data_IF_399868669041
#
_entry.id   IF_399868669041
#
_cell.length_a   1.000
_cell.length_b   1.000
_cell.length_c   1.000
_cell.angle_alpha   90.00
_cell.angle_beta   90.00
_cell.angle_gamma   90.00
#
_symmetry.space_group_name_H-M   'P 1'
#
loop_
_entity.id
_entity.type
_entity.pdbx_description
1 polymer ?
#
# COMPACT_ATOMS: atom_id res chain seq x y z
N UNK A 1 -0.13 -4.87 22.54
CA UNK A 1 0.33 -3.26 22.21
C UNK A 1 1.95 -3.77 21.24
N UNK A 2 1.88 -3.51 19.91
CA UNK A 2 2.81 -3.68 19.30
C UNK A 2 4.09 -2.55 19.61
N UNK A 3 5.02 -2.57 20.33
CA UNK A 3 6.25 -1.66 20.95
C UNK A 3 7.08 -1.04 19.49
N UNK A 4 6.79 -0.13 19.41
CA UNK A 4 7.37 0.53 18.24
C UNK A 4 8.89 0.96 18.51
N UNK A 5 9.69 0.23 17.76
CA UNK A 5 11.16 0.17 18.21
C UNK A 5 11.73 1.67 17.59
N UNK A 6 12.42 2.08 18.61
CA UNK A 6 12.67 3.42 17.50
C UNK A 6 14.14 2.96 16.22
N UNK A 7 13.28 3.35 15.39
CA UNK A 7 14.03 3.46 14.11
C UNK A 7 15.29 5.02 14.45
N UNK A 8 16.67 5.32 14.39
CA UNK A 8 17.40 5.89 14.40
C UNK A 8 17.58 6.50 13.23
N UNK A 9 17.01 5.99 11.89
CA UNK A 9 16.42 7.17 10.31
C UNK A 9 15.22 7.71 10.77
N UNK A 10 14.39 7.80 12.01
CA UNK A 10 13.06 8.58 12.38
C UNK A 10 13.42 10.23 12.46
N UNK A 11 14.74 9.94 13.20
CA UNK A 11 15.59 11.56 13.28
C UNK A 11 15.68 12.34 12.40
N UNK A 12 15.72 12.12 11.16
CA UNK A 12 15.43 12.82 10.02
C UNK A 12 14.26 13.46 9.41
N UNK A 13 13.38 12.85 10.02
CA UNK A 13 11.79 13.02 9.47
C UNK A 13 11.09 14.02 10.31
N UNK A 14 11.96 14.51 11.34
CA UNK A 14 11.32 15.76 11.81
C UNK A 14 10.17 15.75 12.80
N UNK A 15 10.59 15.27 14.35
CA UNK A 15 9.53 15.16 15.47
C UNK A 15 8.66 13.86 15.76
N UNK A 16 8.11 14.05 16.85
CA UNK A 16 7.36 13.06 17.53
C UNK A 16 5.98 13.23 16.53
N UNK A 17 5.63 11.46 16.72
CA UNK A 17 4.32 11.66 15.54
C UNK A 17 2.63 12.44 16.26
N UNK A 18 2.11 13.16 15.11
CA UNK A 18 0.59 13.63 15.38
C UNK A 18 -0.09 12.74 16.55
N UNK A 19 -0.64 13.41 17.52
CA UNK A 19 -1.37 12.74 18.26
C UNK A 19 -2.79 12.37 17.64
N UNK A 20 -3.13 11.11 17.81
CA UNK A 20 -3.90 10.41 16.68
C UNK A 20 -5.12 11.08 16.72
N UNK A 21 -6.15 11.36 15.98
CA UNK A 21 -6.74 12.02 15.47
C UNK A 21 -7.91 11.79 16.92
N UNK A 22 -8.75 12.49 16.96
CA UNK A 22 -9.80 12.27 18.34
C UNK A 22 -10.76 11.19 17.57
N UNK A 23 -11.55 10.44 18.28
CA UNK A 23 -12.63 9.60 17.75
C UNK A 23 -13.36 10.81 16.90
N UNK A 24 -13.93 9.88 15.81
CA UNK A 24 -15.35 10.18 14.87
C UNK A 24 -16.62 10.76 16.42
N UNK A 25 -16.83 12.37 16.58
CA UNK A 25 -17.34 12.95 17.35
C UNK A 25 -17.75 14.10 17.56
N UNK A 26 -16.61 15.17 16.98
CA UNK A 26 -17.04 16.38 17.75
C UNK A 26 -16.94 17.40 16.32
N UNK A 27 -18.05 17.65 16.72
CA UNK A 27 -18.50 18.47 14.75
C UNK A 27 -17.68 19.76 15.51
N UNK A 28 -16.75 20.09 14.81
CA UNK A 28 -16.20 21.44 14.57
C UNK A 28 -16.63 22.27 13.44
N UNK A 29 -16.29 23.80 13.26
CA UNK A 29 -17.07 24.20 12.06
C UNK A 29 -15.63 24.00 10.79
N UNK A 30 -16.66 23.73 9.22
CA UNK A 30 -16.10 23.18 8.78
C UNK A 30 -14.80 24.18 8.01
N UNK A 31 -13.78 24.23 8.23
CA UNK A 31 -12.62 24.45 7.87
C UNK A 31 -12.24 23.86 7.15
N UNK A 32 -12.19 23.36 5.40
CA UNK A 32 -11.66 22.82 4.66
C UNK A 32 -10.69 22.00 5.02
N UNK A 33 -10.66 20.85 5.40
CA UNK A 33 -9.96 19.80 5.88
C UNK A 33 -8.71 19.59 4.25
N UNK A 34 -7.25 20.17 4.37
CA UNK A 34 -6.87 19.76 3.24
C UNK A 34 -6.43 18.37 2.93
N UNK A 35 -7.01 18.02 1.82
CA UNK A 35 -7.36 17.17 1.03
C UNK A 35 -5.86 16.40 1.11
N UNK A 36 -6.14 15.31 1.90
CA UNK A 36 -5.14 13.97 2.48
C UNK A 36 -4.95 13.27 0.85
N UNK A 37 -3.39 13.26 0.68
CA UNK A 37 -3.04 11.81 -0.47
C UNK A 37 -3.51 10.99 -0.13
N UNK A 38 -4.54 10.10 -0.97
CA UNK A 38 -5.08 8.95 -0.88
C UNK A 38 -3.84 7.65 -1.45
N UNK A 39 -3.48 6.49 -0.56
CA UNK A 39 -1.98 5.31 -1.03
C UNK A 39 -2.99 4.28 -1.06
N UNK A 40 -2.83 3.92 -2.22
CA UNK A 40 -3.43 2.06 -2.46
C UNK A 40 -2.63 1.34 -1.62
N UNK A 41 -1.53 1.76 -0.56
CA UNK A 41 -0.91 0.57 0.43
C UNK A 41 0.07 1.44 1.06
N UNK A 42 0.07 0.36 2.37
CA UNK A 42 1.24 0.80 3.67
C UNK A 42 2.10 0.85 2.95
N UNK A 43 2.99 2.30 3.49
CA UNK A 43 4.30 2.89 3.34
C UNK A 43 4.22 3.50 2.25
N UNK A 44 3.07 3.71 1.44
CA UNK A 44 3.28 4.65 0.38
C UNK A 44 2.86 6.01 0.79
N UNK A 45 2.36 6.45 1.53
CA UNK A 45 1.90 7.76 1.93
C UNK A 45 3.08 8.89 1.89
N UNK A 46 2.54 9.88 0.99
CA UNK A 46 3.88 11.12 1.07
C UNK A 46 4.10 12.26 2.31
N UNK A 47 3.33 12.19 3.42
CA UNK A 47 3.34 13.29 4.10
C UNK A 47 3.28 12.17 5.62
N UNK A 48 3.83 13.41 6.84
CA UNK A 48 3.31 12.74 8.30
C UNK A 48 2.09 13.24 8.65
N UNK A 49 1.57 11.99 9.21
CA UNK A 49 0.08 12.49 9.68
C UNK A 49 -0.41 11.91 8.63
N UNK A 50 -0.27 11.19 7.01
CA UNK A 50 -1.25 11.16 6.44
C UNK A 50 -1.80 9.45 6.26
N UNK A 51 -1.36 8.57 7.28
CA UNK A 51 -1.48 6.85 7.18
C UNK A 51 -3.01 6.79 7.48
N UNK A 52 -3.39 5.85 7.63
CA UNK A 52 -5.07 5.59 8.03
C UNK A 52 -5.37 6.21 9.30
N UNK A 53 -4.32 6.19 9.89
CA UNK A 53 -4.72 6.67 11.74
C UNK A 53 -4.12 7.96 11.71
N UNK A 54 -3.26 8.62 10.82
CA UNK A 54 -2.54 9.93 11.26
C UNK A 54 -1.71 10.10 12.38
N UNK A 55 -1.16 8.73 12.17
CA UNK A 55 0.17 8.25 13.38
C UNK A 55 1.56 8.48 12.98
N UNK A 56 1.75 8.20 11.21
CA UNK A 56 2.83 8.26 10.85
C UNK A 56 3.89 8.98 10.86
N UNK A 57 5.02 9.14 11.32
CA UNK A 57 6.44 10.14 11.62
C UNK A 57 6.89 10.82 10.11
N UNK A 58 6.59 9.86 9.05
CA UNK A 58 7.25 10.22 7.66
C UNK A 58 6.75 9.76 6.40
N UNK A 59 7.11 10.31 5.48
CA UNK A 59 6.50 9.77 3.94
C UNK A 59 7.16 8.37 3.72
N UNK A 60 6.01 7.59 3.67
CA UNK A 60 6.47 6.16 3.78
C UNK A 60 6.77 5.35 5.04
N UNK A 61 6.37 5.34 5.84
CA UNK A 61 6.26 5.23 7.54
C UNK A 61 4.44 4.56 7.62
N UNK A 62 3.85 5.15 7.05
CA UNK A 62 2.64 4.92 6.91
C UNK A 62 1.84 3.84 7.23
N UNK A 63 0.93 3.20 7.93
CA UNK A 63 0.36 1.96 8.38
C UNK A 63 -0.95 1.81 7.92
N UNK A 64 -0.96 1.28 6.73
CA UNK A 64 -2.14 0.89 5.99
C UNK A 64 -2.77 1.60 4.42
N UNK A 65 -3.53 1.19 3.67
CA UNK A 65 -4.11 1.78 2.53
C UNK A 65 -4.67 2.87 3.26
N UNK A 66 -5.06 4.08 2.32
CA UNK A 66 -6.46 5.00 2.43
C UNK A 66 -7.11 5.19 1.26
N UNK A 67 -6.65 4.34 0.11
CA UNK A 67 -7.52 4.92 -1.26
C UNK A 67 -8.46 3.83 -0.90
N UNK A 68 -10.00 3.52 -1.66
CA UNK A 68 -10.83 2.88 -1.68
C UNK A 68 -10.74 1.49 -1.68
N UNK A 69 -11.06 0.72 -0.31
CA UNK A 69 -10.42 -0.55 -0.94
C UNK A 69 -11.57 -1.40 -1.97
N UNK A 70 -10.90 -1.73 -2.82
CA UNK A 70 -11.89 -2.68 -3.50
C UNK A 70 -10.81 -4.08 -4.40
N UNK A 71 -11.28 -5.09 -4.75
CA UNK A 71 -10.66 -6.13 -5.41
C UNK A 71 -11.09 -6.30 -6.75
N UNK A 72 -11.78 -5.51 -7.29
CA UNK A 72 -12.13 -5.50 -8.81
C UNK A 72 -11.52 -3.96 -9.85
N UNK A 73 -11.30 -4.08 -10.71
CA UNK A 73 -11.10 -3.31 -11.59
C UNK A 73 -12.22 -2.44 -11.69
N UNK A 74 -11.50 -1.18 -12.03
CA UNK A 74 -13.13 0.18 -12.29
C UNK A 74 -13.75 0.20 -11.12
N UNK A 75 -13.37 -0.32 -9.64
CA UNK A 75 -13.64 0.31 -8.48
C UNK A 75 -13.35 1.32 -7.42
N UNK A 76 -12.15 1.97 -8.18
CA UNK A 76 -11.28 3.45 -7.77
C UNK A 76 -12.53 4.84 -7.59
N UNK A 77 -12.18 5.18 -6.57
CA UNK A 77 -13.41 6.48 -6.26
C UNK A 77 -12.39 7.82 -7.59
N UNK A 78 -10.98 7.46 -7.50
CA UNK A 78 -10.33 8.92 -8.32
C UNK A 78 -9.14 8.34 -8.71
N UNK A 79 -8.55 9.31 -9.42
CA UNK A 79 -7.08 9.18 -9.93
C UNK A 79 -6.17 8.70 -8.98
N UNK A 80 -4.94 8.09 -8.92
CA UNK A 80 -4.29 7.59 -7.90
C UNK A 80 -4.76 6.60 -6.77
N UNK A 81 -5.93 6.00 -7.02
CA UNK A 81 -5.72 4.78 -6.74
C UNK A 81 -6.73 3.31 -6.87
N UNK A 82 -6.02 3.09 -7.73
CA UNK A 82 -5.47 1.55 -8.62
C UNK A 82 -4.48 0.75 -8.25
N UNK A 83 -5.07 -0.61 -7.56
CA UNK A 83 -3.79 -0.92 -7.55
C UNK A 83 -3.35 -1.98 -8.57
N UNK A 84 -2.04 -2.05 -8.98
CA UNK A 84 -2.37 -2.96 -10.05
C UNK A 84 -1.35 -4.54 -10.02
N UNK A 85 -1.40 -5.64 -10.88
CA UNK A 85 -0.28 -6.76 -10.62
C UNK A 85 -1.39 -8.02 -11.23
N UNK A 86 -2.75 -7.57 -10.96
CA UNK A 86 -3.33 -8.46 -11.27
C UNK A 86 -4.88 -7.89 -12.32
N UNK A 87 -5.24 -8.33 -13.22
CA UNK A 87 -6.18 -7.60 -14.12
C UNK A 87 -5.82 -6.42 -14.66
N UNK A 88 -6.20 -5.55 -15.86
CA UNK A 88 -6.37 -5.00 -16.58
C UNK A 88 -4.88 -5.12 -17.45
N UNK A 89 -4.31 -3.87 -18.69
CA UNK A 89 -3.74 -4.46 -19.56
C UNK A 89 -2.11 -4.01 -18.62
N UNK A 90 -0.65 -4.34 -19.01
CA UNK A 90 0.24 -4.03 -19.02
C UNK A 90 1.11 -3.17 -18.94
N UNK A 91 0.87 -2.44 -19.06
CA UNK A 91 0.70 -0.66 -18.76
C UNK A 91 0.01 -0.10 -17.84
N UNK A 92 -0.82 -0.59 -17.37
CA UNK A 92 -1.47 -0.60 -16.02
C UNK A 92 -0.94 -1.76 -14.86
N UNK A 93 -0.63 -2.89 -15.23
CA UNK A 93 0.14 -3.77 -14.32
C UNK A 93 1.67 -3.08 -14.06
N UNK A 94 2.18 -2.24 -14.85
CA UNK A 94 3.81 -1.47 -14.27
C UNK A 94 3.51 -0.39 -13.85
N UNK A 95 2.56 0.14 -13.39
CA UNK A 95 2.38 1.48 -12.40
C UNK A 95 1.26 1.33 -11.38
N UNK A 96 1.85 0.23 -10.27
CA UNK A 96 0.86 0.13 -9.36
C UNK A 96 0.53 1.66 -8.37
N UNK A 97 -0.14 2.12 -8.45
CA UNK A 97 -0.83 2.87 -7.29
C UNK A 97 -1.30 4.12 -8.33
N UNK A 98 -1.35 3.64 -9.23
CA UNK A 98 -1.80 4.79 -10.68
C UNK A 98 -2.40 4.29 -11.42
N UNK A 99 -3.33 5.87 -12.19
CA UNK A 99 -4.69 5.48 -12.69
C UNK A 99 -5.41 6.90 -13.15
N UNK A 100 -5.45 7.09 -14.41
CA UNK A 100 -6.19 7.94 -15.03
C UNK A 100 -7.13 8.99 -14.12
N UNK A 101 -8.18 8.06 -14.12
CA UNK A 101 -9.29 8.95 -13.46
C UNK A 101 -10.27 7.72 -12.79
N UNK A 102 -11.36 8.43 -11.84
CA UNK A 102 -12.32 7.34 -11.66
C UNK A 102 -12.74 6.51 -12.09
N UNK A 103 -12.48 5.16 -11.32
CA UNK A 103 -13.17 3.85 -12.80
C UNK A 103 -12.07 3.25 -13.19
N UNK A 104 -11.21 3.61 -13.65
CA UNK A 104 -10.04 3.30 -14.50
C UNK A 104 -8.73 2.81 -13.42
N UNK A 105 -8.83 2.27 -12.54
CA UNK A 105 -7.73 1.92 -11.61
C UNK A 105 -7.84 0.04 -11.45
N UNK A 106 -7.00 -0.38 -12.04
CA UNK A 106 -6.84 -1.55 -11.89
C UNK A 106 -6.96 -2.40 -10.51
N UNK A 107 -6.82 -3.65 -10.01
CA UNK A 107 -7.05 -4.64 -8.76
C UNK A 107 -5.72 -4.39 -8.44
N UNK A 108 -5.59 -4.70 -6.88
CA UNK A 108 -6.66 -4.20 -6.10
C UNK A 108 -5.93 -3.54 -4.53
N UNK A 109 -6.58 -2.89 -3.81
CA UNK A 109 -6.12 -2.06 -2.86
C UNK A 109 -7.14 -2.80 -1.59
N UNK A 110 -6.02 -2.66 -0.39
CA UNK A 110 -4.52 -2.70 -0.74
C UNK A 110 -4.00 -3.34 -1.62
N UNK A 111 -2.44 -3.09 -1.78
CA UNK A 111 -1.67 -4.04 -2.63
C UNK A 111 -1.22 -4.68 -0.90
N UNK A 112 -0.78 -6.13 -1.28
CA UNK A 112 -0.41 -6.87 -0.30
C UNK A 112 1.39 -7.52 -0.42
N UNK A 113 1.69 -8.29 0.08
CA UNK A 113 3.31 -8.62 -0.01
C UNK A 113 2.92 -10.06 -1.33
N UNK A 114 2.14 -10.60 -0.99
CA UNK A 114 1.99 -11.75 -2.02
C UNK A 114 1.78 -11.59 -3.24
N UNK A 115 1.45 -10.59 -3.48
CA UNK A 115 0.82 -9.60 -5.20
C UNK A 115 1.92 -9.82 -6.05
N UNK A 116 1.57 -10.77 -6.96
CA UNK A 116 2.90 -10.29 -8.27
C UNK A 116 2.43 -9.95 -9.43
N UNK A 117 2.90 -9.44 -10.44
CA UNK A 117 2.27 -8.84 -11.75
C UNK A 117 1.90 -10.47 -12.52
N UNK A 118 1.17 -10.22 -13.41
CA UNK A 118 0.47 -11.35 -14.55
C UNK A 118 0.96 -10.96 -15.28
N UNK A 119 1.26 -10.22 -16.10
CA UNK A 119 1.35 -9.35 -17.48
C UNK A 119 2.54 -8.23 -17.61
N UNK A 120 2.98 -7.97 -18.74
CA UNK A 120 4.73 -7.08 -19.06
C UNK A 120 5.67 -7.85 -18.73
N UNK A 121 6.45 -6.45 -18.25
CA UNK A 121 8.05 -6.53 -17.99
C UNK A 121 8.17 -7.14 -16.49
N UNK A 122 7.22 -7.07 -15.81
CA UNK A 122 7.10 -7.40 -14.04
C UNK A 122 6.60 -8.69 -13.87
N UNK A 123 6.28 -9.15 -15.50
CA UNK A 123 5.74 -10.92 -15.16
C UNK A 123 6.17 -11.80 -13.66
N UNK A 124 5.51 -12.03 -13.02
CA UNK A 124 5.89 -12.99 -11.96
C UNK A 124 6.99 -12.16 -10.30
N UNK A 125 6.85 -11.01 -10.51
CA UNK A 125 7.83 -10.19 -9.80
C UNK A 125 6.78 -9.17 -8.69
N UNK A 126 6.86 -9.30 -7.61
CA UNK A 126 6.34 -8.30 -6.23
C UNK A 126 5.63 -7.09 -6.86
N UNK A 127 4.83 -7.26 -6.51
CA UNK A 127 4.06 -5.63 -7.28
C UNK A 127 4.28 -4.43 -6.21
N UNK A 128 4.39 -5.03 -4.58
CA UNK A 128 4.59 -4.15 -3.80
C UNK A 128 5.90 -3.42 -3.50
N UNK A 129 6.97 -4.52 -4.19
CA UNK A 129 8.24 -3.68 -4.54
C UNK A 129 8.48 -2.69 -5.88
N UNK A 130 7.38 -2.69 -6.65
CA UNK A 130 7.36 -2.14 -7.68
C UNK A 130 6.64 -1.07 -7.20
N UNK A 131 5.69 -0.85 -6.33
CA UNK A 131 5.27 0.23 -6.21
C UNK A 131 5.68 1.19 -4.95
N UNK A 132 6.48 0.48 -4.16
CA UNK A 132 7.28 1.01 -3.29
C UNK A 132 8.72 1.38 -4.03
N UNK A 133 9.25 1.25 -5.03
CA UNK A 133 10.56 2.16 -5.47
C UNK A 133 9.61 3.09 -6.39
N UNK A 134 8.46 3.35 -7.63
CA UNK A 134 8.08 4.48 -8.12
C UNK A 134 7.93 4.82 -7.17
N UNK A 135 7.04 4.92 -5.67
CA UNK A 135 6.84 6.06 -5.02
C UNK A 135 8.37 6.65 -4.38
N UNK A 136 9.08 5.63 -4.30
CA UNK A 136 10.47 6.71 -3.45
C UNK A 136 10.94 7.46 -4.80
N UNK A 137 11.06 6.91 -5.97
CA UNK A 137 11.77 8.10 -7.22
C UNK A 137 10.96 9.01 -6.88
N UNK A 138 9.69 8.68 -6.87
CA UNK A 138 8.84 10.17 -7.09
C UNK A 138 9.27 10.91 -6.05
N UNK A 139 9.08 10.40 -4.57
CA UNK A 139 9.67 11.08 -3.59
C UNK A 139 11.00 11.75 -3.88
N UNK A 140 11.85 11.21 -4.16
CA UNK A 140 13.62 12.20 -4.61
C UNK A 140 12.96 12.70 -5.42
N UNK A 141 12.20 12.64 -6.27
CA UNK A 141 12.11 14.07 -7.42
C UNK A 141 11.20 15.19 -6.72
N UNK A 142 10.90 15.07 -6.27
CA UNK A 142 10.33 15.94 -5.35
C UNK A 142 11.07 16.16 -3.59
N UNK A 143 12.15 15.97 -4.05
CA UNK A 143 13.38 16.72 -2.76
C UNK A 143 12.28 15.98 -1.56
N UNK A 144 12.12 15.06 -1.26
CA UNK A 144 11.23 14.22 -0.05
C UNK A 144 12.22 13.99 0.66
N UNK A 145 11.96 13.43 1.91
CA UNK A 145 12.48 12.52 2.62
C UNK A 145 11.72 11.32 2.63
N UNK A 146 12.42 10.12 2.75
CA UNK A 146 11.22 8.81 3.14
C UNK A 146 11.76 8.00 4.07
N UNK A 147 11.05 7.78 5.18
CA UNK A 147 11.37 6.55 5.90
C UNK A 147 11.49 4.94 5.33
N UNK A 148 11.44 3.96 6.33
CA UNK A 148 11.76 2.69 6.15
C UNK A 148 9.86 2.35 6.47
N UNK A 149 9.37 1.39 5.25
CA UNK A 149 8.11 1.11 5.10
C UNK A 149 7.67 -0.15 6.87
N UNK A 150 6.36 -0.11 7.46
CA UNK A 150 6.59 -0.78 8.51
C UNK A 150 6.58 -2.59 8.10
N UNK A 151 6.46 -2.76 7.14
CA UNK A 151 7.01 -4.31 6.27
C UNK A 151 7.86 -4.12 5.07
N UNK A 152 9.16 -4.90 5.35
CA UNK A 152 9.80 -4.23 4.24
C UNK A 152 9.28 -4.89 2.90
N UNK A 153 8.37 -5.71 2.72
CA UNK A 153 7.88 -6.51 1.31
C UNK A 153 6.68 -6.03 1.21
N UNK A 154 5.98 -5.54 1.75
CA UNK A 154 4.55 -4.82 1.90
C UNK A 154 3.56 -6.02 3.02
N UNK A 155 2.44 -5.45 3.10
CA UNK A 155 1.64 -6.03 4.52
C UNK A 155 1.30 -7.41 4.20
N UNK A 156 1.57 -8.48 4.98
CA UNK A 156 0.93 -9.62 4.79
C UNK A 156 -0.36 -10.13 4.51
N UNK A 157 -0.53 -10.96 4.31
CA UNK A 157 -2.10 -11.41 4.09
C UNK A 157 -2.69 -11.13 5.70
N UNK A 158 -1.81 -12.01 6.63
CA UNK A 158 -2.42 -11.99 8.25
C UNK A 158 -2.74 -11.02 8.99
N UNK A 159 -1.87 -10.01 8.26
CA UNK A 159 -1.58 -8.41 9.23
C UNK A 159 -2.93 -8.07 8.19
N UNK A 160 -2.98 -8.01 7.08
CA UNK A 160 -4.44 -7.41 6.67
C UNK A 160 -5.79 -7.90 6.93
N UNK A 161 -5.88 -8.97 7.10
CA UNK A 161 -7.35 -9.86 7.75
C UNK A 161 -7.02 -9.17 9.39
N UNK A 162 -6.05 -9.02 10.17
CA UNK A 162 -6.20 -8.61 11.29
C UNK A 162 -6.62 -7.18 11.40
N UNK A 163 -6.47 -6.32 10.17
CA UNK A 163 -6.34 -4.66 10.09
C UNK A 163 -7.72 -4.51 9.66
N UNK A 164 -8.64 -5.54 8.85
CA UNK A 164 -9.52 -5.19 7.83
C UNK A 164 -10.57 -6.29 8.13
N UNK A 165 -10.90 -7.15 9.14
CA UNK A 165 -11.55 -8.12 9.44
C UNK A 165 -11.54 -8.89 8.30
N UNK A 166 -11.51 -8.99 7.07
CA UNK A 166 -11.73 -9.92 6.11
C UNK A 166 -10.74 -9.39 5.14
N UNK A 167 -10.09 -10.22 4.28
CA UNK A 167 -8.88 -9.91 3.15
C UNK A 167 -8.94 -11.11 2.14
N UNK A 168 -9.53 -11.01 0.92
CA UNK A 168 -9.21 -12.38 -0.24
C UNK A 168 -7.98 -12.51 -0.78
N UNK A 169 -7.11 -12.27 0.04
CA UNK A 169 -5.72 -12.79 -0.64
C UNK A 169 -5.69 -13.66 -2.06
N UNK A 170 -6.47 -14.69 -2.01
CA UNK A 170 -6.58 -15.25 -3.39
C UNK A 170 -6.65 -14.80 -4.73
N UNK A 171 -7.97 -14.13 -4.59
CA UNK A 171 -8.22 -13.64 -5.79
C UNK A 171 -7.39 -11.82 -5.99
N UNK A 172 -6.72 -11.69 -5.26
CA UNK A 172 -6.16 -10.56 -4.57
C UNK A 172 -4.78 -10.90 -5.09
N UNK A 173 -3.89 -11.80 -4.74
CA UNK A 173 -2.61 -12.16 -5.35
C UNK A 173 -2.38 -12.49 -6.74
N UNK A 174 -2.89 -13.33 -7.61
CA UNK A 174 -3.08 -13.38 -8.82
C UNK A 174 -2.88 -15.07 -8.52
N UNK A 175 -2.44 -15.77 -7.61
CA UNK A 175 -1.89 -17.06 -7.47
C UNK A 175 -2.89 -18.20 -7.96
N UNK A 176 -2.71 -19.24 -9.39
CA UNK A 176 -3.69 -19.86 -9.52
C UNK A 176 -3.16 -21.49 -7.92
N UNK A 177 -2.55 -21.02 -7.40
CA UNK A 177 -2.38 -22.23 -6.50
C UNK A 177 -2.78 -22.29 -4.88
N UNK A 178 -3.70 -21.13 -4.85
CA UNK A 178 -4.27 -21.05 -3.44
C UNK A 178 -5.67 -21.46 -3.59
N UNK A 179 -6.02 -22.37 -4.91
CA UNK A 179 -6.79 -23.37 -4.80
C UNK A 179 -6.23 -24.64 -3.88
N UNK A 180 -7.12 -25.04 -2.59
CA UNK A 180 -6.28 -26.47 -2.10
C UNK A 180 -5.05 -26.50 -1.32
N UNK A 181 -4.42 -25.52 -0.24
CA UNK A 181 -3.98 -25.93 0.56
C UNK A 181 -2.62 -26.23 0.10
N UNK A 182 -1.80 -25.71 -0.79
CA UNK A 182 -0.73 -25.50 -1.92
C UNK A 182 0.01 -24.43 -1.81
N UNK A 183 -0.40 -22.90 -1.24
CA UNK A 183 -0.41 -22.19 -0.97
C UNK A 183 0.26 -21.44 0.63
N UNK A 184 1.27 -21.59 0.75
CA UNK A 184 1.91 -20.43 2.13
C UNK A 184 1.62 -19.27 1.43
N UNK A 185 0.75 -18.01 2.02
CA UNK A 185 0.89 -16.55 2.04
C UNK A 185 2.43 -16.31 2.24
N UNK A 186 3.11 -16.89 3.69
CA UNK A 186 3.73 -16.21 4.12
C UNK A 186 5.53 -16.55 3.34
N UNK A 187 5.39 -18.12 2.91
CA UNK A 187 6.70 -18.15 1.92
C UNK A 187 6.77 -17.91 0.83
N UNK A 188 5.50 -17.76 0.53
CA UNK A 188 5.54 -16.93 -0.96
C UNK A 188 6.21 -15.31 -1.22
N UNK A 189 4.72 -14.65 0.20
CA UNK A 189 5.51 -13.07 0.00
C UNK A 189 7.25 -13.32 0.13
N UNK A 190 7.81 -14.16 1.08
CA UNK A 190 8.54 -14.29 1.62
C UNK A 190 9.83 -14.05 0.05
N UNK A 191 9.37 -15.18 -0.89
CA UNK A 191 9.96 -15.70 -2.32
C UNK A 191 10.18 -14.34 -2.84
N UNK A 192 8.82 -13.70 -2.77
CA UNK A 192 8.92 -12.12 -4.01
C UNK A 192 9.77 -10.81 -3.49
N UNK A 193 9.63 -11.00 -1.89
CA UNK A 193 10.64 -10.23 -1.19
C UNK A 193 11.85 -10.62 -1.72
N UNK A 194 12.65 -11.84 -1.88
CA UNK A 194 14.08 -12.02 -2.10
C UNK A 194 13.75 -11.85 -3.34
N UNK A 195 13.46 -11.30 -4.19
CA UNK A 195 13.15 -11.04 -5.99
C UNK A 195 12.95 -12.40 -6.88
N UNK A 196 12.87 -13.21 -6.26
CA UNK A 196 12.54 -14.37 -6.46
C UNK A 196 10.68 -14.43 -7.38
N UNK A 197 10.31 -14.92 -8.88
CA UNK A 197 9.47 -14.88 -9.42
C UNK A 197 8.80 -16.18 -8.97
N UNK A 198 7.63 -15.99 -9.08
CA UNK A 198 6.40 -16.48 -8.77
C UNK A 198 6.73 -17.93 -9.98
#
# INVERSE_FOLDING_TARGET
MAIVNYNPNLSLCGGTPPAPAPAEGAAAPAVATPSVELHVCMGLNACKGHDRNGTNNCAGTGYCATATRHNCQTLNDCHGQGGCGLYGDAGQQMRPGSNDCAWQGSCAVPIQAERYSTLGENTGKSVWLLARKLFEERMMKAKRTVGEPPFKCGPPENWLTSVLGSYDSCGNSGDKRCSFGFNNPDDHAKELCEGKKE
#
